data_IF_541656880896
#
_entry.id   IF_541656880896
#
_cell.length_a   1.000
_cell.length_b   1.000
_cell.length_c   1.000
_cell.angle_alpha   90.00
_cell.angle_beta   90.00
_cell.angle_gamma   90.00
#
_symmetry.space_group_name_H-M   'P 1'
#
loop_
_entity.id
_entity.type
_entity.pdbx_description
1 polymer ?
#
# COMPACT_ATOMS: atom_id res chain seq x y z
N UNK A 1 -4.14 19.83 26.25
CA UNK A 1 -3.84 18.73 26.02
C UNK A 1 -2.78 17.73 26.30
N UNK A 2 -1.67 17.80 25.78
CA UNK A 2 -0.76 16.92 27.00
C UNK A 2 -0.35 17.13 27.65
N UNK A 3 -0.37 18.19 28.37
CA UNK A 3 -0.05 18.46 30.01
C UNK A 3 -1.26 18.38 30.76
N UNK A 4 -2.83 17.86 29.83
CA UNK A 4 -3.37 17.69 30.59
C UNK A 4 -3.68 16.29 31.00
N UNK A 5 -3.00 15.01 29.83
CA UNK A 5 -2.83 14.30 29.44
C UNK A 5 -1.80 13.70 30.56
N UNK A 6 -0.73 14.14 31.24
CA UNK A 6 0.08 14.10 31.58
C UNK A 6 -0.35 14.16 33.45
N UNK A 7 -0.97 15.64 33.45
CA UNK A 7 -1.41 15.82 34.45
C UNK A 7 -2.38 14.78 35.40
N UNK A 8 -3.24 14.12 34.45
CA UNK A 8 -4.27 12.91 34.65
C UNK A 8 -3.53 11.45 35.18
N UNK A 9 -2.37 11.32 34.22
CA UNK A 9 -1.69 10.07 34.37
C UNK A 9 -0.81 10.53 36.18
N UNK A 10 -0.48 11.58 35.88
CA UNK A 10 0.40 12.07 37.27
C UNK A 10 -0.54 11.87 38.69
N UNK A 11 -2.29 12.23 38.62
CA UNK A 11 -2.76 12.21 39.41
C UNK A 11 -3.61 10.86 39.61
N UNK A 12 -3.07 9.68 38.93
CA UNK A 12 -3.83 8.38 38.75
C UNK A 12 -5.11 8.44 38.31
N UNK A 13 -5.49 9.59 37.71
CA UNK A 13 -6.85 9.60 36.93
C UNK A 13 -7.16 9.06 35.62
N UNK A 14 -7.09 7.70 34.94
CA UNK A 14 -6.84 6.94 34.55
C UNK A 14 -8.16 7.26 32.95
N UNK A 15 -9.47 7.15 33.82
CA UNK A 15 -10.35 8.02 32.88
C UNK A 15 -10.32 8.91 32.57
N UNK A 16 -10.01 9.75 32.59
CA UNK A 16 -9.70 10.95 32.10
C UNK A 16 -8.39 11.29 30.99
N UNK A 17 -7.00 10.31 31.35
CA UNK A 17 -6.14 10.10 30.43
C UNK A 17 -6.64 9.18 29.44
N UNK A 18 -7.75 7.74 29.51
CA UNK A 18 -8.21 7.49 28.33
C UNK A 18 -8.95 8.04 27.17
N UNK A 19 -10.02 9.11 28.39
CA UNK A 19 -10.75 9.95 26.98
C UNK A 19 -10.20 10.94 26.54
N UNK A 20 -9.16 11.11 27.06
CA UNK A 20 -7.99 12.02 26.11
C UNK A 20 -7.10 11.58 24.79
N UNK A 21 -6.83 10.14 24.94
CA UNK A 21 -6.06 9.53 24.46
C UNK A 21 -6.93 8.87 23.30
N UNK A 22 -8.06 8.38 23.68
CA UNK A 22 -9.81 8.56 22.40
C UNK A 22 -9.92 9.55 21.89
N UNK A 23 -9.53 10.62 22.47
CA UNK A 23 -10.00 11.77 21.64
C UNK A 23 -8.80 12.41 20.57
N UNK A 24 -7.26 11.65 21.27
CA UNK A 24 -6.43 12.01 20.03
C UNK A 24 -6.41 10.90 19.14
N UNK A 25 -6.80 9.60 19.21
CA UNK A 25 -7.11 9.03 18.50
C UNK A 25 -8.18 8.95 17.50
N UNK A 26 -8.90 10.22 17.40
CA UNK A 26 -10.04 10.36 16.54
C UNK A 26 -11.44 10.23 16.75
N UNK A 27 -11.45 9.88 18.06
CA UNK A 27 -12.86 9.09 18.34
C UNK A 27 -13.97 10.00 18.63
N UNK A 28 -15.25 9.94 18.08
CA UNK A 28 -16.08 10.97 17.43
C UNK A 28 -17.00 11.31 18.88
N UNK A 29 -17.05 10.17 20.30
CA UNK A 29 -17.56 10.20 21.18
C UNK A 29 -16.71 10.41 22.42
N UNK A 30 -16.17 11.88 22.43
CA UNK A 30 -15.28 11.24 23.65
C UNK A 30 -15.92 13.12 24.63
N UNK A 31 -16.06 12.39 26.29
CA UNK A 31 -16.93 13.22 27.17
C UNK A 31 -16.23 14.39 26.82
N UNK A 32 -17.34 15.87 27.19
CA UNK A 32 -17.13 16.72 26.78
C UNK A 32 -16.40 17.39 28.33
N UNK A 33 -16.29 16.50 29.23
CA UNK A 33 -15.56 17.23 30.44
C UNK A 33 -14.68 16.93 30.28
N UNK A 34 -13.71 15.78 29.69
CA UNK A 34 -12.57 15.26 29.42
C UNK A 34 -11.95 16.65 28.48
N UNK A 35 -12.87 16.99 27.12
CA UNK A 35 -12.52 17.82 26.35
C UNK A 35 -12.21 19.32 27.31
N UNK A 36 -13.16 19.74 27.78
CA UNK A 36 -13.29 20.94 28.93
C UNK A 36 -11.80 21.41 29.82
N UNK A 37 -11.18 19.89 30.56
CA UNK A 37 -10.37 19.58 31.28
C UNK A 37 -8.84 19.74 30.34
N UNK A 38 -9.04 19.87 28.96
CA UNK A 38 -7.87 19.82 28.67
C UNK A 38 -7.51 21.15 27.33
N UNK A 39 -8.55 21.89 27.76
CA UNK A 39 -8.73 23.10 26.88
C UNK A 39 -9.44 22.98 25.47
N UNK A 40 -9.86 21.96 25.04
CA UNK A 40 -10.46 21.05 23.86
C UNK A 40 -11.81 21.64 23.55
N UNK A 41 -12.09 22.42 22.26
CA UNK A 41 -13.81 23.19 21.95
C UNK A 41 -13.91 22.46 20.67
N UNK A 42 -14.96 21.72 20.09
CA UNK A 42 -15.67 20.80 19.75
C UNK A 42 -14.66 19.73 19.69
N UNK A 43 -15.24 19.13 18.55
CA UNK A 43 -15.37 17.78 18.01
C UNK A 43 -14.02 17.68 16.86
N UNK A 44 -13.65 16.81 16.48
CA UNK A 44 -12.70 16.18 15.34
C UNK A 44 -13.51 16.09 14.32
N UNK A 45 -13.68 17.31 13.52
CA UNK A 45 -14.63 17.41 12.36
C UNK A 45 -13.84 17.42 11.27
N UNK A 46 -14.14 17.13 10.03
CA UNK A 46 -13.43 17.82 9.11
C UNK A 46 -12.52 18.88 8.79
N UNK A 47 -13.23 20.18 8.99
CA UNK A 47 -12.21 21.52 9.39
C UNK A 47 -10.74 21.28 10.36
N UNK A 48 -11.52 20.43 11.76
CA UNK A 48 -10.52 20.19 12.69
C UNK A 48 -9.16 19.28 12.68
N UNK A 49 -9.64 18.21 11.52
CA UNK A 49 -8.84 16.87 11.24
C UNK A 49 -7.31 17.99 10.52
N UNK A 50 -7.48 18.84 10.16
CA UNK A 50 -5.94 19.44 9.50
C UNK A 50 -5.14 20.13 10.70
N UNK A 51 -6.21 20.71 11.57
CA UNK A 51 -5.23 21.16 12.80
C UNK A 51 -4.78 20.36 13.75
N UNK A 52 -5.57 19.04 13.63
CA UNK A 52 -5.01 17.75 14.71
C UNK A 52 -4.00 17.00 14.57
N UNK A 53 -3.44 16.93 12.69
CA UNK A 53 -2.81 16.55 12.17
C UNK A 53 -1.26 17.38 12.28
N UNK A 54 -1.70 19.04 12.25
CA UNK A 54 -0.31 19.76 12.62
C UNK A 54 0.04 19.54 13.92
N UNK A 55 -1.35 19.54 15.17
CA UNK A 55 -0.79 19.64 16.52
C UNK A 55 0.55 17.96 16.74
N UNK A 56 -0.09 16.77 15.68
CA UNK A 56 0.27 15.76 15.79
C UNK A 56 1.86 15.44 15.49
N UNK A 57 1.74 16.48 14.01
CA UNK A 57 3.39 16.65 13.87
C UNK A 57 4.36 17.73 15.34
N UNK A 58 3.53 18.57 15.42
CA UNK A 58 4.69 19.61 16.52
C UNK A 58 4.93 17.75 17.60
N UNK A 59 3.89 17.51 18.30
CA UNK A 59 4.09 16.47 19.09
C UNK A 59 5.54 15.38 18.60
N UNK A 60 4.99 14.98 17.72
CA UNK A 60 5.74 14.18 17.00
C UNK A 60 7.60 14.41 17.34
N UNK A 61 7.87 16.04 16.40
CA UNK A 61 9.12 16.71 16.34
C UNK A 61 9.50 17.14 18.03
N UNK A 62 8.86 17.65 18.95
CA UNK A 62 9.25 17.69 20.64
C UNK A 62 9.67 16.46 20.93
N UNK A 63 8.92 15.28 20.77
CA UNK A 63 9.83 14.12 21.22
C UNK A 63 10.88 13.23 19.97
N UNK A 64 11.22 14.61 19.84
CA UNK A 64 12.93 13.81 18.47
C UNK A 64 12.10 12.77 17.49
N UNK A 65 10.99 12.76 16.77
CA UNK A 65 10.58 12.39 16.19
C UNK A 65 11.23 13.29 14.69
N UNK A 66 11.20 12.67 13.33
CA UNK A 66 11.49 13.30 12.53
C UNK A 66 10.59 13.73 11.58
N UNK A 67 9.03 13.41 12.00
CA UNK A 67 7.98 13.04 11.16
C UNK A 67 7.37 12.26 11.19
N UNK A 68 6.25 12.25 10.13
CA UNK A 68 5.16 11.32 10.02
C UNK A 68 5.21 10.86 8.41
N UNK A 69 5.17 9.81 8.31
CA UNK A 69 4.81 8.65 6.98
C UNK A 69 3.10 8.59 7.29
N UNK A 70 2.22 8.99 6.40
CA UNK A 70 1.06 8.44 6.13
C UNK A 70 0.82 8.04 5.01
N UNK A 71 0.35 6.62 4.50
CA UNK A 71 0.40 5.56 3.73
C UNK A 71 -1.23 5.66 3.20
N UNK A 72 -1.95 6.07 2.25
CA UNK A 72 -2.95 5.68 1.78
C UNK A 72 -3.23 4.82 0.52
N UNK A 73 -3.40 3.30 0.90
CA UNK A 73 -3.48 2.33 0.27
C UNK A 73 -4.69 2.55 -0.47
N UNK A 74 -4.67 1.51 -1.09
CA UNK A 74 -6.29 1.20 -2.32
C UNK A 74 -6.99 1.99 -2.40
N UNK A 75 -6.61 3.00 -2.59
CA UNK A 75 -7.11 4.65 -2.56
C UNK A 75 -8.41 4.26 -4.12
N UNK A 76 -7.99 3.25 -5.46
CA UNK A 76 -8.93 2.93 -6.15
C UNK A 76 -10.80 2.28 -5.66
N UNK A 77 -10.48 2.31 -4.21
CA UNK A 77 -11.50 1.50 -3.56
C UNK A 77 -12.63 2.45 -3.25
N UNK A 78 -12.18 4.15 -3.74
CA UNK A 78 -13.07 5.09 -3.76
C UNK A 78 -13.76 5.39 -4.93
N UNK A 79 -13.62 4.40 -5.85
CA UNK A 79 -14.31 3.85 -7.30
C UNK A 79 -15.81 3.13 -7.25
N UNK A 80 -15.16 2.64 -6.21
CA UNK A 80 -16.91 1.47 -5.83
C UNK A 80 -18.01 3.02 -4.98
N UNK A 81 -17.67 3.59 -4.54
CA UNK A 81 -18.47 4.30 -3.27
C UNK A 81 -19.60 5.30 -4.17
N UNK A 82 -20.11 5.73 -3.32
CA UNK A 82 -21.34 6.51 -4.20
C UNK A 82 -20.56 7.65 -4.82
N UNK A 83 -21.11 8.10 -5.51
CA UNK A 83 -20.58 9.36 -5.93
C UNK A 83 -20.61 10.72 -5.14
N UNK A 84 -21.61 11.52 -4.90
CA UNK A 84 -21.33 11.99 -3.10
C UNK A 84 -20.17 12.34 -2.40
N UNK A 85 -19.86 10.64 -1.79
CA UNK A 85 -18.78 10.06 -0.81
C UNK A 85 -17.77 10.32 -1.09
N UNK A 86 -17.03 9.60 -2.61
CA UNK A 86 -16.48 9.75 -3.57
C UNK A 86 -16.26 11.23 -4.34
N UNK A 87 -16.84 12.28 -4.50
CA UNK A 87 -16.32 13.51 -4.36
C UNK A 87 -15.99 14.52 -3.31
N UNK A 88 -16.26 14.24 -2.09
CA UNK A 88 -15.87 14.54 -1.17
C UNK A 88 -14.65 14.05 -0.40
N UNK A 89 -14.60 12.13 -1.24
CA UNK A 89 -12.98 12.19 -0.51
C UNK A 89 -11.85 12.44 -1.40
N UNK A 90 -12.45 12.56 -3.06
CA UNK A 90 -11.52 12.98 -3.53
C UNK A 90 -11.04 14.87 -3.32
N UNK A 91 -12.22 15.60 -2.82
CA UNK A 91 -12.03 16.92 -2.36
C UNK A 91 -11.11 17.33 -1.21
N UNK A 92 -11.02 16.22 -0.03
CA UNK A 92 -10.37 15.80 0.94
C UNK A 92 -8.90 15.56 0.60
N UNK A 93 -8.89 14.72 -0.09
CA UNK A 93 -7.05 14.29 -1.03
C UNK A 93 -6.25 15.31 -1.34
N UNK A 94 -7.23 16.38 -2.07
CA UNK A 94 -6.32 17.26 -2.83
C UNK A 94 -6.19 18.69 -1.67
N UNK A 95 -7.18 18.70 -0.82
CA UNK A 95 -6.88 19.62 0.28
C UNK A 95 -5.65 19.26 1.06
N UNK A 96 -5.42 18.18 0.87
CA UNK A 96 -4.33 17.11 1.78
C UNK A 96 -3.50 17.50 1.55
N UNK A 97 -2.71 17.14 -0.27
CA UNK A 97 -2.07 17.37 -1.25
C UNK A 97 -1.48 19.35 -1.11
N UNK A 98 -2.48 19.70 -1.09
CA UNK A 98 -2.33 21.31 -1.06
C UNK A 98 -1.82 22.13 0.51
N UNK A 99 -2.03 21.49 0.97
CA UNK A 99 -1.63 21.75 2.76
C UNK A 99 -0.15 21.20 3.03
N UNK A 100 0.18 19.88 2.13
CA UNK A 100 1.52 19.65 2.26
C UNK A 100 2.26 20.51 1.04
N UNK A 101 1.97 20.79 -0.26
CA UNK A 101 2.99 21.42 -0.88
C UNK A 101 2.94 22.61 -0.10
N UNK A 102 1.81 23.92 0.85
CA UNK A 102 1.97 24.76 0.84
C UNK A 102 3.00 24.82 2.31
N UNK A 103 3.31 23.85 2.71
CA UNK A 103 4.36 23.75 3.63
C UNK A 103 3.73 23.81 5.14
N UNK A 104 2.52 23.89 5.17
CA UNK A 104 1.76 23.30 6.55
C UNK A 104 1.89 22.27 7.42
N UNK A 105 2.76 21.48 6.33
CA UNK A 105 2.58 20.29 7.88
C UNK A 105 4.30 19.92 7.46
N UNK A 106 5.44 20.54 8.56
CA UNK A 106 6.44 20.25 8.05
C UNK A 106 6.79 19.52 8.69
N UNK A 107 7.43 18.26 8.15
CA UNK A 107 7.81 16.70 8.50
C UNK A 107 7.11 15.52 8.01
N UNK A 108 5.71 15.91 7.44
CA UNK A 108 4.87 14.94 6.98
C UNK A 108 5.23 14.06 5.54
N UNK A 109 5.40 13.26 5.87
CA UNK A 109 5.44 12.61 3.93
C UNK A 109 4.08 11.73 3.79
N UNK A 110 3.28 12.16 2.66
CA UNK A 110 2.10 11.48 1.88
C UNK A 110 2.71 10.45 1.07
N UNK A 111 2.24 9.39 0.81
CA UNK A 111 2.13 8.52 0.08
C UNK A 111 1.05 7.93 -0.07
N UNK A 112 0.15 7.91 -1.69
CA UNK A 112 -0.22 7.81 -2.09
C UNK A 112 -0.23 6.43 -3.22
N UNK A 113 -0.72 4.93 -2.64
CA UNK A 113 -1.01 4.12 -4.01
C UNK A 113 -2.30 3.56 -4.30
N UNK A 114 -2.17 3.32 -5.52
CA UNK A 114 -3.29 3.22 -6.44
C UNK A 114 -3.00 2.40 -7.77
N UNK A 115 -3.96 2.20 -8.44
CA UNK A 115 -3.90 1.38 -9.60
C UNK A 115 -4.33 2.43 -10.72
N UNK A 116 -3.42 2.35 -12.18
CA UNK A 116 -4.16 3.31 -13.25
C UNK A 116 -5.66 3.57 -13.34
N UNK A 117 -5.87 2.49 -12.89
CA UNK A 117 -7.13 3.05 -13.25
C UNK A 117 -7.95 3.98 -12.07
N UNK A 118 -7.51 4.63 -11.03
CA UNK A 118 -7.84 5.48 -10.26
C UNK A 118 -7.03 6.83 -10.40
N UNK A 119 -5.62 6.42 -11.34
CA UNK A 119 -4.97 7.95 -11.62
C UNK A 119 -5.32 8.41 -13.19
N UNK A 120 -6.14 7.55 -13.77
CA UNK A 120 -6.25 8.02 -15.37
C UNK A 120 -7.48 8.13 -15.79
N UNK A 121 -8.34 6.95 -15.09
CA UNK A 121 -9.70 6.53 -15.36
C UNK A 121 -10.64 7.90 -15.26
N UNK A 122 -11.86 8.15 -15.42
CA UNK A 122 -13.00 9.17 -15.60
C UNK A 122 -13.48 8.57 -14.09
N UNK A 123 -13.58 7.39 -13.51
CA UNK A 123 -13.68 7.15 -12.34
C UNK A 123 -12.81 7.65 -10.81
N UNK A 124 -11.98 8.04 -11.15
CA UNK A 124 -10.81 8.53 -10.35
C UNK A 124 -10.54 9.96 -10.05
N UNK A 125 -9.36 10.11 -9.92
CA UNK A 125 -8.47 11.92 -9.92
C UNK A 125 -9.39 12.82 -11.04
N UNK A 126 -9.23 12.53 -12.37
CA UNK A 126 -9.52 12.94 -13.20
C UNK A 126 -11.36 13.38 -13.21
N UNK A 127 -11.93 12.78 -12.30
CA UNK A 127 -13.36 13.40 -11.59
C UNK A 127 -13.15 15.19 -11.33
N UNK A 128 -11.72 15.21 -10.39
CA UNK A 128 -11.21 16.62 -9.76
C UNK A 128 -10.43 17.13 -10.53
N UNK A 129 -10.63 17.97 -11.78
CA UNK A 129 -9.80 18.68 -12.10
C UNK A 129 -9.01 19.37 -11.76
N UNK A 130 -8.69 19.78 -10.31
CA UNK A 130 -8.19 20.75 -9.67
C UNK A 130 -6.74 19.05 -8.75
N UNK A 131 -7.21 18.62 -9.12
CA UNK A 131 -7.00 17.57 -7.74
C UNK A 131 -5.72 16.65 -9.44
N UNK A 132 -6.33 16.28 -10.44
CA UNK A 132 -5.90 15.58 -11.68
C UNK A 132 -5.07 16.31 -11.91
N UNK A 133 -5.47 17.88 -12.31
CA UNK A 133 -4.13 18.98 -12.46
C UNK A 133 -2.72 18.61 -11.79
N UNK A 134 -2.58 18.71 -10.05
CA UNK A 134 -1.81 18.17 -9.30
C UNK A 134 -0.97 17.28 -9.77
N UNK A 135 -1.58 16.01 -9.59
CA UNK A 135 -0.80 14.67 -9.84
C UNK A 135 -0.49 14.39 -11.07
N UNK A 136 -0.76 15.40 -12.54
CA UNK A 136 -0.70 14.67 -13.59
C UNK A 136 1.12 14.50 -13.58
N UNK A 137 1.55 13.80 -14.34
CA UNK A 137 3.10 12.88 -15.03
C UNK A 137 2.84 12.61 -16.28
N UNK A 138 3.66 12.58 -16.99
CA UNK A 138 3.69 12.21 -18.47
C UNK A 138 4.28 10.94 -18.29
N UNK A 139 3.43 9.50 -18.69
CA UNK A 139 4.08 8.39 -18.71
C UNK A 139 4.14 7.82 -20.22
N UNK A 140 4.01 8.96 -21.15
CA UNK A 140 4.25 8.00 -22.49
C UNK A 140 5.66 7.77 -22.99
N UNK A 141 6.56 8.61 -22.48
CA UNK A 141 8.03 8.07 -22.81
C UNK A 141 8.55 6.79 -22.52
N UNK A 142 9.59 6.11 -22.52
CA UNK A 142 9.93 5.29 -22.26
C UNK A 142 10.39 5.19 -20.74
N UNK A 143 9.56 3.74 -20.13
CA UNK A 143 9.56 4.09 -18.84
C UNK A 143 10.96 3.95 -17.94
N UNK A 144 12.47 3.68 -18.23
CA UNK A 144 13.54 3.60 -18.12
C UNK A 144 14.29 4.77 -17.42
N UNK A 145 13.42 5.87 -17.82
CA UNK A 145 13.70 7.64 -17.83
C UNK A 145 12.57 8.14 -17.17
N UNK A 146 11.40 7.18 -16.18
CA UNK A 146 10.57 8.11 -15.60
C UNK A 146 11.02 8.58 -14.81
N UNK A 147 10.65 9.92 -14.02
CA UNK A 147 11.85 11.09 -13.02
C UNK A 147 11.49 10.68 -11.49
N UNK A 148 12.08 9.98 -10.77
CA UNK A 148 12.03 9.44 -9.63
C UNK A 148 11.97 10.46 -8.19
N UNK A 149 11.58 12.32 -9.18
CA UNK A 149 11.75 13.46 -8.55
C UNK A 149 10.35 13.75 -8.71
N UNK A 150 9.30 13.47 -9.83
CA UNK A 150 7.99 13.53 -10.36
C UNK A 150 6.76 12.77 -8.61
N UNK A 151 5.69 13.96 -8.91
CA UNK A 151 5.05 13.42 -7.46
C UNK A 151 4.12 12.11 -7.99
N UNK A 152 4.25 11.10 -9.28
CA UNK A 152 3.90 10.32 -9.35
C UNK A 152 4.85 9.47 -9.87
N UNK A 153 5.11 8.07 -9.52
CA UNK A 153 5.77 7.01 -9.55
C UNK A 153 5.31 5.93 -9.79
N UNK A 154 5.51 5.55 -11.28
CA UNK A 154 4.84 4.12 -12.30
C UNK A 154 5.67 3.24 -11.85
N UNK A 155 4.79 2.12 -10.87
CA UNK A 155 5.42 0.82 -10.36
C UNK A 155 5.44 -0.22 -11.96
N UNK A 156 6.64 -1.03 -12.31
CA UNK A 156 6.67 -1.83 -13.19
C UNK A 156 5.83 -2.93 -13.20
N UNK A 157 5.23 -3.98 -13.76
CA UNK A 157 5.03 -5.26 -13.76
C UNK A 157 6.02 -6.21 -13.19
N UNK A 158 5.54 -7.43 -12.64
CA UNK A 158 6.84 -8.19 -12.51
C UNK A 158 7.21 -8.88 -13.96
N UNK A 159 8.60 -8.92 -14.16
CA UNK A 159 9.03 -9.96 -15.36
C UNK A 159 9.75 -10.83 -14.19
N UNK A 160 10.15 -12.49 -15.21
CA UNK A 160 10.66 -12.91 -14.41
C UNK A 160 12.03 -12.74 -13.44
N UNK A 161 13.00 -12.22 -14.23
CA UNK A 161 14.13 -12.12 -13.46
C UNK A 161 14.04 -11.17 -11.83
N UNK A 162 12.53 -10.23 -11.82
CA UNK A 162 12.13 -9.55 -10.31
C UNK A 162 10.85 -10.60 -9.85
N UNK A 163 10.96 -11.88 -10.49
CA UNK A 163 10.32 -12.77 -9.57
C UNK A 163 10.92 -13.73 -8.76
N UNK A 164 12.02 -14.24 -9.54
CA UNK A 164 13.25 -14.96 -9.16
C UNK A 164 13.86 -14.16 -8.18
N UNK A 165 14.40 -13.06 -8.29
CA UNK A 165 14.49 -12.15 -7.05
C UNK A 165 13.71 -12.22 -5.94
N UNK A 166 12.74 -12.21 -6.02
CA UNK A 166 11.20 -12.07 -4.85
C UNK A 166 11.58 -13.21 -4.39
N UNK A 167 11.48 -14.41 -5.10
CA UNK A 167 11.49 -15.93 -4.60
C UNK A 167 12.81 -15.94 -3.77
N UNK A 168 13.98 -15.30 -4.20
CA UNK A 168 15.81 -15.58 -3.18
C UNK A 168 14.93 -14.97 -1.91
N UNK A 169 14.84 -13.73 -1.63
CA UNK A 169 14.60 -12.46 -0.96
C UNK A 169 13.30 -13.52 0.17
N UNK A 170 12.35 -14.47 -0.23
CA UNK A 170 11.42 -14.76 0.49
C UNK A 170 11.62 -15.97 1.09
N UNK A 171 12.64 -17.14 0.16
CA UNK A 171 13.46 -17.81 0.75
C UNK A 171 13.93 -17.85 1.91
N UNK A 172 14.94 -16.71 1.56
CA UNK A 172 16.14 -16.45 2.28
C UNK A 172 15.24 -16.11 3.86
N UNK A 173 14.61 -15.49 3.60
CA UNK A 173 14.14 -14.48 5.10
C UNK A 173 13.33 -15.86 5.81
N UNK A 174 12.38 -16.99 5.05
CA UNK A 174 11.74 -18.32 5.33
C UNK A 174 12.86 -19.21 6.34
N UNK A 175 14.00 -19.34 5.37
CA UNK A 175 14.78 -20.43 6.03
C UNK A 175 15.91 -19.57 7.02
N UNK A 176 15.45 -18.39 7.65
CA UNK A 176 16.42 -17.51 9.14
C UNK A 176 15.50 -17.74 10.32
N UNK A 177 14.54 -17.92 9.44
CA UNK A 177 13.25 -18.37 10.79
C UNK A 177 12.78 -20.23 11.00
N UNK A 178 13.63 -21.11 9.63
CA UNK A 178 13.35 -22.51 10.08
C UNK A 178 14.54 -23.34 10.43
N UNK A 179 14.13 -24.41 11.27
CA UNK A 179 15.31 -25.58 11.74
C UNK A 179 15.69 -26.30 10.52
N UNK A 180 15.38 -26.59 9.29
CA UNK A 180 15.56 -26.65 8.41
C UNK A 180 16.30 -25.85 7.35
N UNK A 181 16.78 -24.56 7.24
CA UNK A 181 16.90 -23.42 7.23
C UNK A 181 17.91 -23.94 5.65
N UNK A 182 18.94 -24.99 6.24
CA UNK A 182 19.89 -25.38 4.94
C UNK A 182 19.34 -26.12 3.97
N UNK A 183 18.41 -27.43 4.37
CA UNK A 183 17.59 -28.12 3.53
C UNK A 183 16.52 -27.10 2.42
N UNK A 184 16.22 -26.19 2.81
CA UNK A 184 15.63 -24.92 1.91
C UNK A 184 16.12 -24.89 1.16
N UNK A 185 17.12 -23.78 1.48
CA UNK A 185 18.17 -23.39 0.70
C UNK A 185 18.93 -24.50 -0.61
N UNK A 186 19.09 -25.68 -0.42
CA UNK A 186 19.65 -26.73 -0.94
C UNK A 186 18.74 -27.19 -2.15
N UNK A 187 17.05 -27.85 -1.31
CA UNK A 187 16.12 -28.34 -2.25
C UNK A 187 15.18 -26.88 -2.97
N UNK A 188 15.47 -25.53 -2.42
CA UNK A 188 15.02 -24.54 -3.21
C UNK A 188 15.80 -23.84 -3.62
N UNK A 189 16.20 -24.05 -5.16
CA UNK A 189 17.70 -23.23 -5.15
C UNK A 189 17.53 -22.24 -6.13
N UNK A 190 18.64 -21.40 -6.93
CA UNK A 190 17.77 -20.57 -7.20
C UNK A 190 17.86 -20.68 -8.77
N UNK A 191 17.74 -21.88 -9.08
CA UNK A 191 17.14 -23.14 -10.16
C UNK A 191 15.88 -23.05 -10.48
N UNK A 192 15.50 -23.85 -8.98
CA UNK A 192 13.81 -24.11 -8.34
C UNK A 192 13.07 -22.71 -8.82
N UNK A 193 13.75 -21.69 -8.10
CA UNK A 193 13.01 -20.38 -8.42
C UNK A 193 12.71 -20.25 -9.64
N UNK A 194 13.64 -20.28 -10.02
CA UNK A 194 13.52 -19.55 -12.08
C UNK A 194 12.13 -21.15 -12.53
N UNK A 195 12.58 -22.54 -12.27
CA UNK A 195 11.14 -22.66 -13.03
C UNK A 195 9.59 -22.89 -12.57
N UNK A 196 10.10 -22.55 -11.03
CA UNK A 196 8.55 -22.10 -10.57
C UNK A 196 8.06 -20.89 -11.04
N UNK A 197 8.89 -19.94 -11.45
CA UNK A 197 8.83 -18.61 -11.96
C UNK A 197 8.13 -18.78 -13.86
N UNK A 198 8.79 -19.42 -14.30
CA UNK A 198 8.22 -19.81 -15.23
C UNK A 198 7.07 -20.80 -15.75
N UNK A 199 7.26 -21.96 -14.61
CA UNK A 199 5.99 -22.32 -14.61
C UNK A 199 4.60 -21.08 -14.22
N UNK A 200 4.64 -20.46 -13.56
CA UNK A 200 4.01 -20.07 -13.27
C UNK A 200 3.30 -18.43 -14.17
N UNK A 201 4.56 -18.11 -14.98
CA UNK A 201 4.20 -17.14 -16.16
C UNK A 201 3.68 -17.87 -17.58
N UNK A 202 4.16 -19.22 -17.40
CA UNK A 202 3.88 -20.26 -18.77
C UNK A 202 2.26 -20.67 -18.63
N UNK A 203 1.87 -21.00 -17.53
CA UNK A 203 0.09 -21.30 -17.12
C UNK A 203 -0.70 -20.10 -17.18
N UNK A 204 -0.30 -18.92 -17.07
CA UNK A 204 -0.85 -17.45 -17.53
C UNK A 204 -0.85 -17.12 -19.04
N UNK A 205 -0.24 -18.20 -20.04
CA UNK A 205 -0.88 -18.05 -21.30
C UNK A 205 0.31 -17.35 -21.83
N UNK A 206 1.32 -17.17 -21.21
CA UNK A 206 2.32 -15.85 -21.93
C UNK A 206 2.22 -14.17 -21.66
N UNK A 207 1.12 -14.30 -21.25
CA UNK A 207 0.69 -12.61 -20.65
C UNK A 207 1.48 -11.87 -20.06
N UNK A 208 2.02 -10.16 -20.22
CA UNK A 208 3.07 -9.71 -19.59
C UNK A 208 2.07 -9.45 -17.86
N UNK A 209 2.53 -9.93 -17.37
CA UNK A 209 1.90 -9.84 -15.78
C UNK A 209 1.87 -10.40 -14.93
N UNK A 210 2.78 -11.30 -14.51
CA UNK A 210 3.37 -12.73 -13.77
C UNK A 210 2.51 -12.29 -12.44
N UNK A 211 1.74 -12.90 -11.90
CA UNK A 211 1.29 -12.57 -10.62
C UNK A 211 1.87 -13.35 -9.08
N UNK A 212 2.52 -11.93 -9.08
CA UNK A 212 3.27 -12.43 -7.56
C UNK A 212 2.75 -13.26 -6.36
N UNK A 213 1.59 -12.36 -5.97
CA UNK A 213 1.06 -13.31 -5.15
C UNK A 213 0.61 -14.85 -5.56
N UNK A 214 0.56 -14.98 -6.35
CA UNK A 214 0.26 -16.60 -6.76
C UNK A 214 1.06 -17.54 -7.00
N UNK A 215 2.60 -16.50 -7.48
CA UNK A 215 4.02 -17.00 -7.20
C UNK A 215 4.37 -17.39 -5.86
N UNK A 216 4.46 -16.37 -4.81
CA UNK A 216 4.75 -16.62 -3.38
C UNK A 216 3.48 -17.26 -2.52
N UNK A 217 2.27 -17.46 -2.92
CA UNK A 217 1.35 -18.51 -2.40
C UNK A 217 2.04 -19.74 -2.51
N UNK A 218 2.48 -20.53 -3.87
CA UNK A 218 3.07 -21.74 -4.53
C UNK A 218 4.36 -21.79 -3.52
N UNK A 219 5.06 -20.96 -3.38
CA UNK A 219 6.33 -20.64 -3.15
C UNK A 219 6.14 -20.61 -1.57
N UNK A 220 5.85 -20.20 -0.89
CA UNK A 220 5.53 -20.49 0.86
C UNK A 220 4.68 -21.56 1.37
N UNK A 221 3.91 -21.59 0.70
CA UNK A 221 2.85 -22.71 1.21
C UNK A 221 2.58 -23.96 0.49
N UNK A 222 2.64 -24.02 -0.55
CA UNK A 222 3.14 -25.59 -1.39
C UNK A 222 4.69 -26.17 -1.62
N UNK A 223 5.40 -25.32 -1.92
CA UNK A 223 6.98 -25.34 -1.16
C UNK A 223 7.76 -25.18 0.05
N UNK A 224 8.04 -24.13 0.16
CA UNK A 224 8.77 -24.32 1.66
C UNK A 224 8.37 -24.80 2.54
N UNK A 225 6.98 -24.49 3.18
CA UNK A 225 6.43 -25.58 4.27
C UNK A 225 6.01 -26.77 4.34
N UNK A 226 6.32 -27.22 2.94
CA UNK A 226 6.39 -28.32 2.70
C UNK A 226 7.64 -29.35 2.85
N UNK A 227 8.92 -28.38 2.55
CA UNK A 227 10.19 -28.81 2.75
C UNK A 227 10.63 -28.26 4.42
N UNK A 228 10.07 -27.69 5.04
CA UNK A 228 10.23 -27.49 6.46
C UNK A 228 9.41 -28.64 7.47
N UNK A 229 8.56 -28.91 6.83
CA UNK A 229 7.52 -30.44 7.53
C UNK A 229 7.91 -31.84 7.13
N UNK A 230 8.31 -31.95 6.21
CA UNK A 230 8.41 -32.98 5.17
C UNK A 230 9.72 -33.72 5.10
N UNK A 231 10.82 -34.49 5.80
CA UNK A 231 11.58 -35.34 5.68
C UNK A 231 12.05 -35.86 4.30
N UNK A 232 11.08 -36.53 3.76
CA UNK A 232 11.44 -37.06 2.56
C UNK A 232 10.49 -36.53 1.02
N UNK A 233 9.91 -34.69 1.68
CA UNK A 233 9.30 -34.26 0.44
C UNK A 233 10.44 -33.55 -0.44
N UNK A 234 11.04 -34.02 -1.49
CA UNK A 234 11.40 -33.14 -3.09
C UNK A 234 10.43 -32.45 -3.99
N UNK A 235 10.27 -31.12 -3.80
CA UNK A 235 9.64 -30.49 -4.72
C UNK A 235 9.71 -30.47 -5.73
N UNK A 236 10.87 -31.10 -6.59
CA UNK A 236 10.89 -31.44 -7.85
C UNK A 236 10.12 -32.77 -8.55
N UNK A 237 10.44 -33.63 -7.47
CA UNK A 237 9.77 -34.84 -7.66
C UNK A 237 8.21 -34.36 -7.26
N UNK A 238 7.89 -34.15 -6.02
CA UNK A 238 6.44 -34.51 -5.85
C UNK A 238 5.49 -33.01 -5.80
N UNK A 239 6.08 -32.07 -6.32
CA UNK A 239 5.28 -30.77 -6.54
C UNK A 239 5.20 -30.65 -8.00
N UNK A 240 3.32 -30.86 -8.44
CA UNK A 240 3.51 -30.33 -10.27
C UNK A 240 3.14 -28.96 -9.67
N UNK A 241 3.29 -28.29 -10.64
CA UNK A 241 2.27 -26.93 -10.36
C UNK A 241 1.33 -26.95 -11.28
N UNK A 242 0.34 -26.29 -10.68
CA UNK A 242 -1.13 -26.25 -11.13
C UNK A 242 -1.45 -24.59 -10.90
N UNK A 243 -2.00 -24.21 -11.97
CA UNK A 243 -2.56 -23.08 -11.84
C UNK A 243 -3.85 -22.21 -12.47
N UNK A 244 -5.10 -22.63 -11.81
CA UNK A 244 -6.04 -22.63 -12.20
C UNK A 244 -6.50 -20.75 -12.20
N UNK A 245 -7.61 -20.52 -13.47
CA UNK A 245 -7.52 -19.34 -13.55
C UNK A 245 -8.67 -18.82 -12.82
N UNK A 246 -9.55 -19.68 -11.29
CA UNK A 246 -9.73 -18.90 -10.08
C UNK A 246 -9.12 -18.73 -9.30
N UNK A 247 -7.58 -18.46 -9.56
CA UNK A 247 -6.55 -18.25 -8.70
C UNK A 247 -6.11 -16.44 -8.40
N UNK A 248 -6.52 -16.13 -9.83
CA UNK A 248 -6.28 -14.28 -10.03
C UNK A 248 -7.29 -13.73 -9.69
N UNK A 249 -6.98 -12.77 -8.97
CA UNK A 249 -7.80 -11.61 -8.43
C UNK A 249 -8.20 -10.79 -10.24
N UNK A 250 -9.29 -10.01 -9.51
CA UNK A 250 -10.03 -9.62 -10.77
C UNK A 250 -8.57 -8.63 -11.36
N UNK A 251 -8.24 -7.86 -10.04
CA UNK A 251 -6.68 -6.67 -10.90
C UNK A 251 -6.02 -7.49 -11.07
N UNK A 252 -5.55 -8.62 -11.50
CA UNK A 252 -4.62 -9.85 -11.81
C UNK A 252 -5.00 -9.89 -13.10
N UNK A 253 -6.26 -10.23 -13.52
CA UNK A 253 -7.30 -11.22 -14.41
C UNK A 253 -7.35 -9.40 -15.38
N UNK A 254 -6.98 -8.62 -15.13
CA UNK A 254 -7.31 -7.37 -16.02
C UNK A 254 -5.70 -6.77 -16.24
N UNK A 255 -4.75 -7.13 -15.41
CA UNK A 255 -3.22 -6.75 -15.89
C UNK A 255 -2.62 -7.92 -17.12
N UNK A 256 -3.39 -9.21 -17.00
CA UNK A 256 -2.95 -10.38 -17.01
C UNK A 256 -3.92 -9.85 -18.87
N UNK A 257 -4.51 -9.40 -19.45
CA UNK A 257 -5.65 -8.83 -20.61
C UNK A 257 -4.27 -7.78 -21.09
N UNK A 258 -3.64 -7.69 -22.29
CA UNK A 258 -3.13 -6.66 -23.28
C UNK A 258 -3.75 -5.45 -23.05
N UNK A 259 -2.83 -4.23 -22.40
CA UNK A 259 -4.10 -2.97 -22.70
C UNK A 259 -3.69 -2.88 -24.00
N UNK A 260 -5.14 -2.86 -24.37
CA UNK A 260 -5.40 -2.30 -26.07
C UNK A 260 -5.23 -0.81 -25.93
N UNK A 261 -4.11 -0.45 -26.18
CA UNK A 261 -3.46 0.50 -26.63
C UNK A 261 -2.89 0.13 -28.42
N UNK A 262 -4.00 0.96 -29.12
CA UNK A 262 -3.43 0.76 -30.68
C UNK A 262 -4.95 0.29 -31.22
N UNK A 263 -6.21 1.00 -31.74
CA UNK A 263 -6.91 0.45 -33.20
C UNK A 263 -7.76 1.82 -33.35
N UNK A 264 -6.71 3.21 -33.87
CA UNK A 264 -7.21 3.90 -33.94
C UNK A 264 -6.55 4.34 -35.11
N UNK A 265 -7.28 3.47 -36.50
CA UNK A 265 -7.03 3.99 -37.53
C UNK A 265 -6.99 5.68 -37.68
N UNK A 266 -5.51 6.09 -38.27
CA UNK A 266 -6.03 7.41 -38.75
C UNK A 266 -5.64 7.45 -40.10
N UNK A 267 -7.21 7.22 -40.84
CA UNK A 267 -7.10 7.71 -42.44
C UNK A 267 -6.36 8.99 -42.49
N UNK A 268 -5.29 8.89 -43.51
CA UNK A 268 -4.93 10.28 -44.10
C UNK A 268 -5.19 10.56 -45.83
#
# INVERSE_FOLDING_TARGET
MLRAYRSAVDTGDTARAEALVAWLGGQPHVAAAAKRSAGIKGDLDHFGAMGALQGLLVVLRDAGHPGLLVVLDEVETLQRMRGDVRDKALNAMRQLIDEVDAGRFPGLYLLITGTPAFFEGPSGISRLPPLAGRLRVDFDTDPRFDNPRAVQIRLRGFDHDSLVELGQRVRDLYAEGSTQGDRIRTLVDDDYLGLLADAVAGSLGGQVGIAPRVFLKKLVGDVLDRVDQFDDFDPRQHYQLTVSSGELTDVERNLAQPARAGDIDLEL
#
